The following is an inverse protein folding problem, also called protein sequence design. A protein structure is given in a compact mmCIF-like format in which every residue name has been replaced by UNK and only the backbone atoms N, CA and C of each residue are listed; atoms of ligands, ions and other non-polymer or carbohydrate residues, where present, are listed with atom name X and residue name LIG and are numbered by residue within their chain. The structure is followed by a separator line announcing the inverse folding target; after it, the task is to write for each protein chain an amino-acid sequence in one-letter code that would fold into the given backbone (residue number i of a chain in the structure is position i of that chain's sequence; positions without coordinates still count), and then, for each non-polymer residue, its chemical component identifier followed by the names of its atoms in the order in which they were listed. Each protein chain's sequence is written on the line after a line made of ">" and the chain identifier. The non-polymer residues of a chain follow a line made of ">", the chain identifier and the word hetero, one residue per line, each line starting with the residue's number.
data_IF_413086644675
#
_entry.id   IF_413086644675
#
_cell.length_a   1.000
_cell.length_b   1.000
_cell.length_c   1.000
_cell.angle_alpha   90.00
_cell.angle_beta   90.00
_cell.angle_gamma   90.00
#
_symmetry.space_group_name_H-M   'P 1'
#
loop_
_entity.id
_entity.type
_entity.pdbx_description
1 polymer ?
#
# COMPACT_ATOMS: atom_id res chain seq x y z
N UNK A 1 -31.85 -0.49 28.63
CA UNK A 1 -31.50 -1.62 28.43
C UNK A 1 -31.30 -1.85 26.64
N UNK A 2 -29.90 -2.57 26.75
CA UNK A 2 -29.18 -2.45 25.27
C UNK A 2 -29.71 -2.92 24.33
N UNK A 3 -30.07 -2.98 23.19
CA UNK A 3 -30.63 -3.42 22.19
C UNK A 3 -29.43 -4.54 21.51
N UNK A 4 -29.94 -5.76 21.45
CA UNK A 4 -29.77 -6.96 20.72
C UNK A 4 -28.94 -6.60 19.50
N UNK A 5 -27.80 -7.25 19.18
CA UNK A 5 -26.83 -7.50 17.76
C UNK A 5 -28.00 -7.58 17.11
N UNK A 6 -27.60 -6.95 15.44
CA UNK A 6 -28.36 -7.06 14.67
C UNK A 6 -27.53 -8.26 14.25
N UNK A 7 -28.10 -9.23 13.58
CA UNK A 7 -27.46 -10.57 13.24
C UNK A 7 -27.00 -10.09 11.66
N UNK A 8 -25.56 -10.51 11.53
CA UNK A 8 -24.77 -11.28 10.20
C UNK A 8 -25.12 -10.69 8.54
N UNK A 9 -23.83 -9.79 8.72
CA UNK A 9 -23.10 -9.44 7.53
C UNK A 9 -22.43 -10.63 7.30
N UNK A 10 -23.73 -11.23 6.50
CA UNK A 10 -23.36 -12.07 5.82
C UNK A 10 -22.93 -12.20 4.32
N UNK A 11 -21.95 -12.40 4.15
CA UNK A 11 -21.18 -11.89 2.54
C UNK A 11 -20.77 -13.35 2.06
N UNK A 12 -21.65 -13.34 1.07
CA UNK A 12 -21.70 -14.38 -0.35
C UNK A 12 -20.65 -14.12 -1.25
N UNK A 13 -20.42 -15.56 -2.12
CA UNK A 13 -19.43 -15.74 -2.83
C UNK A 13 -20.00 -15.60 -4.34
N UNK A 14 -19.29 -14.26 -5.44
CA UNK A 14 -20.31 -14.23 -6.47
C UNK A 14 -19.06 -15.71 -7.32
N UNK A 15 -20.82 -16.34 -7.83
CA UNK A 15 -20.73 -17.30 -8.43
C UNK A 15 -19.41 -17.12 -10.23
N UNK A 16 -19.05 -16.18 -10.11
CA UNK A 16 -18.45 -15.77 -11.66
C UNK A 16 -16.76 -15.73 -11.13
N UNK A 17 -16.84 -15.09 -10.18
CA UNK A 17 -15.08 -14.44 -9.41
C UNK A 17 -14.49 -15.36 -7.99
N UNK A 18 -15.88 -16.09 -7.53
CA UNK A 18 -15.55 -16.08 -6.22
C UNK A 18 -15.16 -15.05 -4.95
N UNK A 19 -15.21 -13.78 -5.54
CA UNK A 19 -15.00 -12.38 -4.85
C UNK A 19 -16.55 -12.29 -3.39
N UNK A 20 -16.27 -11.98 -2.37
CA UNK A 20 -17.11 -12.02 -1.29
C UNK A 20 -17.47 -10.65 -1.73
N UNK A 21 -19.26 -10.27 -1.42
CA UNK A 21 -19.65 -9.32 -1.77
C UNK A 21 -20.60 -9.15 -0.12
N UNK A 22 -21.21 -7.67 -0.02
CA UNK A 22 -22.39 -7.82 0.96
C UNK A 22 -23.41 -7.51 0.48
N UNK A 23 -23.85 -7.14 -0.67
CA UNK A 23 -24.75 -6.94 -1.44
C UNK A 23 -24.29 -7.83 -2.95
N UNK A 24 -25.44 -8.59 -2.83
CA UNK A 24 -25.76 -10.04 -3.77
C UNK A 24 -26.72 -8.91 -4.42
N UNK A 25 -26.84 -9.17 -6.04
CA UNK A 25 -28.04 -9.10 -6.80
C UNK A 25 -28.11 -10.52 -6.90
N UNK A 26 -29.20 -11.59 -6.47
CA UNK A 26 -29.61 -12.35 -5.92
C UNK A 26 -30.35 -12.57 -7.81
N UNK A 27 -29.98 -13.32 -8.52
CA UNK A 27 -31.05 -13.68 -9.83
C UNK A 27 -31.55 -14.60 -9.41
N UNK A 28 -32.93 -14.61 -10.05
CA UNK A 28 -34.16 -15.96 -9.97
C UNK A 28 -33.42 -17.01 -9.87
N UNK A 29 -32.46 -17.59 -10.96
CA UNK A 29 -31.61 -18.48 -10.25
C UNK A 29 -30.79 -19.07 -8.85
N UNK A 30 -30.89 -18.17 -8.25
CA UNK A 30 -30.04 -17.93 -6.79
C UNK A 30 -28.92 -17.93 -7.09
N UNK A 31 -28.12 -17.55 -7.86
CA UNK A 31 -26.64 -17.14 -8.23
C UNK A 31 -26.60 -15.75 -7.72
N UNK A 32 -25.19 -15.52 -7.02
CA UNK A 32 -24.70 -14.33 -6.57
C UNK A 32 -23.79 -13.53 -8.02
N UNK A 33 -24.14 -12.30 -8.12
CA UNK A 33 -23.05 -11.99 -9.13
C UNK A 33 -22.30 -10.40 -8.19
N UNK A 34 -20.58 -10.10 -8.47
CA UNK A 34 -20.73 -8.94 -7.93
C UNK A 34 -20.87 -7.95 -8.93
N UNK A 35 -21.19 -6.19 -8.91
CA UNK A 35 -21.38 -5.60 -9.31
C UNK A 35 -20.29 -5.32 -10.78
N UNK A 36 -18.51 -6.02 -10.83
CA UNK A 36 -17.55 -5.75 -11.75
C UNK A 36 -18.15 -6.87 -13.11
N UNK A 37 -18.67 -8.06 -12.01
CA UNK A 37 -18.93 -9.10 -13.26
C UNK A 37 -20.10 -9.01 -13.90
N UNK A 38 -21.40 -8.43 -13.59
CA UNK A 38 -22.60 -7.55 -13.82
C UNK A 38 -22.48 -6.81 -14.85
N UNK A 39 -21.30 -5.93 -14.57
CA UNK A 39 -20.89 -4.37 -15.54
C UNK A 39 -20.12 -5.44 -16.51
N UNK A 40 -19.56 -6.22 -16.43
CA UNK A 40 -18.84 -7.06 -17.82
C UNK A 40 -19.41 -7.94 -18.54
N UNK A 41 -20.64 -8.27 -18.26
CA UNK A 41 -21.61 -9.13 -19.11
C UNK A 41 -22.57 -8.24 -19.40
N UNK A 42 -22.83 -7.00 -18.95
CA UNK A 42 -23.39 -5.86 -19.91
C UNK A 42 -22.88 -5.15 -20.65
N UNK A 43 -20.98 -5.54 -20.98
CA UNK A 43 -20.48 -3.97 -21.46
C UNK A 43 -20.93 -4.05 -22.62
N UNK A 44 -21.18 -3.31 -23.70
CA UNK A 44 -21.36 -2.79 -25.02
C UNK A 44 -23.02 -3.05 -24.69
N UNK A 45 -24.07 -3.47 -24.19
CA UNK A 45 -25.49 -3.85 -24.05
C UNK A 45 -26.04 -2.41 -23.71
N UNK A 46 -26.95 -1.71 -24.37
CA UNK A 46 -27.07 -0.14 -23.53
C UNK A 46 -28.50 -0.33 -22.49
N UNK A 47 -28.85 0.57 -22.04
CA UNK A 47 -29.80 0.69 -20.43
C UNK A 47 -30.63 -0.07 -20.45
N UNK A 48 -30.97 -0.72 -21.96
CA UNK A 48 -32.35 -1.92 -21.59
C UNK A 48 -31.50 -3.70 -21.58
N UNK A 49 -30.35 -3.72 -21.56
CA UNK A 49 -29.82 -4.78 -21.08
C UNK A 49 -30.00 -5.86 -20.14
N UNK A 50 -30.36 -7.07 -20.47
CA UNK A 50 -30.72 -7.70 -19.09
C UNK A 50 -29.39 -8.55 -19.25
N UNK A 51 -29.33 -9.21 -17.70
CA UNK A 51 -28.16 -9.99 -16.99
C UNK A 51 -28.37 -11.33 -17.11
N UNK A 52 -28.09 -12.27 -18.31
CA UNK A 52 -28.25 -13.51 -17.87
C UNK A 52 -27.22 -13.90 -17.92
N UNK A 53 -27.74 -15.09 -16.39
CA UNK A 53 -26.76 -15.81 -15.80
C UNK A 53 -25.97 -16.86 -16.85
N UNK A 54 -25.05 -16.72 -16.91
CA UNK A 54 -23.99 -17.33 -17.47
C UNK A 54 -23.83 -19.30 -17.25
N UNK A 55 -23.97 -19.40 -16.25
CA UNK A 55 -24.20 -20.94 -15.36
C UNK A 55 -25.27 -21.47 -15.62
N UNK A 56 -26.63 -20.79 -16.19
CA UNK A 56 -27.98 -21.62 -15.99
C UNK A 56 -27.98 -21.78 -17.82
N UNK A 57 -29.04 -23.12 -17.84
CA UNK A 57 -29.03 -23.29 -19.25
C UNK A 57 -30.16 -22.69 -20.16
N UNK A 58 -29.81 -22.19 -21.75
CA UNK A 58 -30.37 -20.99 -22.24
C UNK A 58 -32.00 -20.88 -22.27
N UNK A 59 -32.56 -21.78 -21.79
CA UNK A 59 -34.48 -21.93 -22.33
C UNK A 59 -34.13 -21.44 -20.50
N UNK A 60 -33.66 -21.46 -19.17
CA UNK A 60 -33.50 -20.51 -17.89
C UNK A 60 -33.67 -19.40 -17.70
N UNK A 61 -33.13 -18.73 -18.80
CA UNK A 61 -32.52 -17.24 -18.23
C UNK A 61 -34.11 -16.66 -18.77
N UNK A 62 -34.50 -16.19 -17.46
CA UNK A 62 -35.23 -14.76 -17.48
C UNK A 62 -34.52 -14.19 -16.68
N UNK A 63 -35.07 -12.43 -17.11
CA UNK A 63 -33.91 -11.40 -16.58
C UNK A 63 -35.06 -10.68 -16.66
N UNK A 64 -34.88 -9.90 -15.29
CA UNK A 64 -35.70 -8.70 -15.17
C UNK A 64 -34.79 -7.46 -15.56
N UNK A 65 -35.96 -6.60 -16.25
CA UNK A 65 -35.34 -5.05 -16.82
C UNK A 65 -34.51 -3.98 -15.22
N UNK A 66 -33.36 -3.20 -15.52
CA UNK A 66 -33.04 -2.09 -14.42
C UNK A 66 -33.98 -1.59 -13.78
N UNK A 67 -35.49 -1.56 -14.21
CA UNK A 67 -35.98 -0.76 -13.93
C UNK A 67 -36.78 -1.02 -13.19
N UNK A 68 -37.39 -2.42 -13.14
CA UNK A 68 -37.71 -3.53 -11.86
C UNK A 68 -36.98 -3.86 -10.54
N UNK A 69 -35.46 -3.95 -11.25
CA UNK A 69 -34.41 -3.74 -10.41
C UNK A 69 -34.28 -2.53 -9.33
N UNK A 70 -34.89 -1.50 -9.73
CA UNK A 70 -34.57 -0.50 -9.58
C UNK A 70 -36.07 -0.30 -7.99
N UNK A 71 -36.99 -0.40 -8.48
CA UNK A 71 -38.48 -0.83 -7.59
C UNK A 71 -38.16 -1.53 -6.34
N UNK A 72 -37.52 -2.62 -6.65
CA UNK A 72 -37.34 -3.58 -5.07
C UNK A 72 -36.07 -3.29 -4.51
N UNK A 73 -35.39 -2.88 -5.41
CA UNK A 73 -33.93 -2.19 -4.30
C UNK A 73 -33.98 -0.84 -3.04
N UNK A 74 -35.03 0.25 -3.54
CA UNK A 74 -35.36 1.15 -2.74
C UNK A 74 -34.22 2.43 -3.35
N UNK A 75 -35.31 3.69 -3.35
CA UNK A 75 -34.73 4.69 -4.21
C UNK A 75 -33.66 5.35 -3.73
N UNK A 76 -33.05 5.03 -2.54
CA UNK A 76 -31.54 5.33 -1.40
C UNK A 76 -30.10 5.36 -2.14
N UNK A 77 -30.26 4.19 -2.87
CA UNK A 77 -29.30 3.31 -3.42
C UNK A 77 -28.64 4.00 -4.82
N UNK A 78 -30.02 4.23 -5.59
CA UNK A 78 -29.65 5.12 -6.94
C UNK A 78 -29.60 6.30 -7.20
N UNK A 79 -30.13 6.93 -5.94
CA UNK A 79 -29.78 8.22 -5.17
C UNK A 79 -28.34 8.47 -5.23
N UNK A 80 -27.70 7.38 -4.53
CA UNK A 80 -26.17 6.86 -4.10
C UNK A 80 -25.27 7.16 -5.27
N UNK A 81 -26.09 6.03 -6.49
CA UNK A 81 -24.99 6.27 -7.60
C UNK A 81 -25.29 7.09 -8.75
N UNK A 82 -26.32 7.88 -8.60
CA UNK A 82 -26.50 8.68 -9.11
C UNK A 82 -25.90 10.36 -8.61
N UNK A 83 -25.94 10.94 -7.54
CA UNK A 83 -24.94 11.46 -6.97
C UNK A 83 -23.45 11.25 -7.22
N UNK A 84 -22.65 9.94 -6.64
CA UNK A 84 -21.64 9.40 -7.43
C UNK A 84 -21.34 9.91 -8.41
N UNK A 85 -22.21 10.08 -9.52
CA UNK A 85 -22.26 9.98 -11.24
C UNK A 85 -22.18 11.36 -11.50
N UNK A 86 -22.55 12.46 -10.53
CA UNK A 86 -22.80 13.45 -10.71
C UNK A 86 -21.32 14.14 -10.13
N UNK A 87 -20.75 14.11 -8.62
CA UNK A 87 -19.78 13.63 -8.17
C UNK A 87 -18.33 13.82 -9.42
N UNK A 88 -18.28 12.77 -9.85
CA UNK A 88 -17.43 11.97 -11.10
C UNK A 88 -17.67 12.91 -11.94
N UNK A 89 -18.59 13.56 -12.39
CA UNK A 89 -18.73 14.32 -13.86
C UNK A 89 -18.06 15.63 -13.48
N UNK A 90 -18.69 16.22 -11.86
CA UNK A 90 -17.49 17.40 -11.64
C UNK A 90 -16.21 17.55 -11.32
N UNK A 91 -15.89 16.36 -10.83
CA UNK A 91 -14.20 15.71 -10.70
C UNK A 91 -13.74 15.98 -12.05
N UNK A 92 -14.55 15.82 -13.07
CA UNK A 92 -13.39 15.33 -14.25
C UNK A 92 -13.24 16.82 -14.96
N UNK A 93 -14.38 18.16 -14.90
CA UNK A 93 -14.48 19.10 -14.84
C UNK A 93 -13.48 20.35 -14.13
N UNK A 94 -13.15 19.65 -12.81
CA UNK A 94 -11.98 20.44 -11.69
C UNK A 94 -10.77 19.77 -11.94
N UNK A 95 -10.32 19.75 -13.11
CA UNK A 95 -8.87 19.62 -13.10
C UNK A 95 -8.01 21.11 -13.68
N UNK A 96 -8.23 21.82 -12.32
CA UNK A 96 -6.96 22.99 -12.26
C UNK A 96 -7.33 23.09 -10.70
N UNK A 97 -6.60 22.72 -10.03
CA UNK A 97 -6.35 23.09 -8.20
C UNK A 97 -5.55 21.80 -7.27
N UNK A 98 -4.70 21.45 -7.51
CA UNK A 98 -4.12 20.29 -6.61
C UNK A 98 -4.59 20.41 -5.09
N UNK A 99 -5.58 20.00 -4.62
CA UNK A 99 -5.36 19.98 -2.96
C UNK A 99 -3.95 19.75 -2.64
N UNK A 100 -3.51 20.82 -1.61
CA UNK A 100 -1.91 20.39 -0.90
C UNK A 100 -1.97 18.91 -0.25
N UNK A 101 -0.80 18.39 -0.47
CA UNK A 101 -0.48 17.11 0.00
C UNK A 101 -0.64 17.07 1.59
N UNK A 102 -1.44 16.86 2.10
CA UNK A 102 -1.53 17.15 3.78
C UNK A 102 -0.99 15.86 4.62
N UNK A 103 -0.60 16.23 5.85
CA UNK A 103 -0.11 14.73 6.19
C UNK A 103 -1.21 14.09 7.41
N UNK A 104 -1.60 15.21 8.09
CA UNK A 104 -2.97 15.10 9.05
C UNK A 104 -3.85 14.54 8.73
N UNK A 105 -4.26 14.13 7.64
CA UNK A 105 -5.42 12.86 7.61
C UNK A 105 -4.84 12.03 7.23
N UNK A 106 -3.35 11.59 7.08
CA UNK A 106 -3.48 10.13 6.32
C UNK A 106 -2.25 9.53 7.22
N UNK A 107 -2.69 7.92 7.51
CA UNK A 107 -1.77 6.88 7.83
C UNK A 107 -0.05 7.31 8.08
N UNK A 108 0.31 7.83 8.74
CA UNK A 108 1.97 7.22 8.85
C UNK A 108 2.51 5.83 8.98
N UNK A 109 3.54 5.47 7.48
CA UNK A 109 4.08 3.89 8.07
C UNK A 109 5.62 4.49 7.71
N UNK A 110 6.38 4.05 8.75
CA UNK A 110 7.69 3.94 8.71
C UNK A 110 8.62 3.12 7.51
N UNK A 111 9.70 3.48 7.28
CA UNK A 111 10.03 2.17 6.61
C UNK A 111 11.17 2.40 6.05
N UNK A 112 12.14 1.14 5.91
CA UNK A 112 13.63 1.22 5.40
C UNK A 112 13.49 0.00 4.62
N UNK A 113 14.55 0.13 3.71
CA UNK A 113 15.30 -0.98 2.75
C UNK A 113 17.00 -1.56 3.19
N UNK A 114 17.09 -2.33 3.15
CA UNK A 114 18.02 -3.22 2.99
C UNK A 114 18.34 -3.47 1.41
N UNK A 115 19.51 -3.29 1.02
CA UNK A 115 19.84 -3.68 -0.52
C UNK A 115 21.10 -4.63 -0.91
N UNK A 116 20.93 -4.39 -2.01
CA UNK A 116 22.84 -5.16 -2.56
C UNK A 116 23.51 -4.47 -2.74
N UNK A 117 23.49 -2.90 -2.43
CA UNK A 117 24.46 -1.90 -2.86
C UNK A 117 24.32 -0.61 -2.59
N UNK A 118 24.83 0.26 -3.22
CA UNK A 118 24.36 1.17 -2.66
C UNK A 118 23.88 2.36 -3.84
N UNK A 119 23.74 1.95 -5.35
CA UNK A 119 23.16 2.59 -6.16
C UNK A 119 21.69 2.39 -6.87
N UNK A 120 21.13 3.17 -7.15
CA UNK A 120 20.18 3.03 -7.66
C UNK A 120 19.31 2.05 -8.21
N UNK A 121 20.25 1.60 -8.71
CA UNK A 121 19.62 -0.26 -9.39
C UNK A 121 19.89 -1.22 -9.03
N UNK A 122 20.26 -0.84 -7.28
CA UNK A 122 21.08 -1.75 -6.14
C UNK A 122 19.46 -2.79 -6.52
N UNK A 123 19.00 -4.01 -5.67
CA UNK A 123 18.14 -4.78 -5.72
C UNK A 123 17.78 -5.20 -4.28
N UNK A 124 16.72 -5.39 -3.86
CA UNK A 124 16.01 -4.70 -2.67
C UNK A 124 16.36 -6.07 -1.92
N UNK A 125 16.83 -6.30 -0.76
CA UNK A 125 17.44 -7.45 -0.50
C UNK A 125 16.21 -7.77 0.95
N UNK A 126 15.89 -6.97 1.71
CA UNK A 126 14.62 -6.90 2.93
C UNK A 126 14.00 -5.32 2.82
N UNK A 127 12.53 -5.51 3.23
CA UNK A 127 11.72 -4.95 3.24
C UNK A 127 11.46 -4.67 4.74
N UNK A 128 11.84 -3.86 5.91
CA UNK A 128 10.93 -3.28 6.61
C UNK A 128 10.10 -2.03 6.84
N UNK A 129 8.92 -2.44 7.61
CA UNK A 129 8.05 -1.22 7.19
C UNK A 129 7.20 -1.39 9.36
N UNK A 130 6.56 -0.32 9.76
CA UNK A 130 6.01 -0.14 10.82
C UNK A 130 4.83 0.79 10.52
N UNK A 131 3.35 0.22 11.30
CA UNK A 131 2.23 1.13 11.13
C UNK A 131 1.21 0.96 11.77
N UNK A 132 -0.10 1.60 11.79
CA UNK A 132 -1.17 1.18 12.76
C UNK A 132 -1.56 0.04 12.86
N UNK A 133 -1.46 -0.80 11.60
CA UNK A 133 -1.46 -2.29 11.92
C UNK A 133 -0.53 -3.17 12.62
N UNK A 134 0.25 -2.83 12.87
CA UNK A 134 1.39 -3.00 13.07
C UNK A 134 2.67 -3.25 12.86
N UNK A 135 4.15 -4.77 12.70
CA UNK A 135 4.69 -4.09 12.00
C UNK A 135 5.08 -5.46 10.75
N UNK A 136 5.96 -5.09 9.56
CA UNK A 136 5.95 -5.59 8.26
C UNK A 136 7.48 -5.84 7.83
N UNK A 137 7.84 -7.46 7.76
CA UNK A 137 9.37 -7.49 7.46
C UNK A 137 9.24 -8.26 6.63
N UNK A 138 10.27 -8.69 5.25
CA UNK A 138 10.74 -9.58 4.69
C UNK A 138 11.89 -9.74 3.94
N UNK A 139 12.96 -10.76 4.45
CA UNK A 139 13.43 -10.70 3.16
C UNK A 139 13.49 -10.94 1.34
N UNK A 140 14.19 -10.83 0.78
CA UNK A 140 13.71 -10.35 -0.58
C UNK A 140 15.35 -11.23 -1.46
N UNK A 141 14.71 -11.95 -2.10
CA UNK A 141 15.65 -12.58 -3.44
C UNK A 141 16.45 -11.73 -4.07
N UNK A 142 17.12 -11.13 -4.22
CA UNK A 142 18.12 -10.29 -5.41
C UNK A 142 18.34 -11.33 -6.20
N UNK A 143 18.42 -10.38 -7.86
CA UNK A 143 18.54 -11.21 -8.81
C UNK A 143 20.42 -10.62 -9.31
N UNK A 144 20.82 -10.45 -8.36
CA UNK A 144 22.55 -10.36 -8.20
C UNK A 144 22.96 -10.10 -7.08
N UNK A 145 24.03 -10.55 -7.17
CA UNK A 145 25.04 -10.83 -5.62
C UNK A 145 24.90 -9.26 -4.81
N UNK A 146 25.23 -9.61 -3.93
CA UNK A 146 24.79 -8.38 -2.45
C UNK A 146 26.59 -7.80 -2.87
N UNK A 147 27.18 -6.81 -2.73
CA UNK A 147 28.12 -6.73 -2.70
C UNK A 147 28.87 -6.39 -1.44
N UNK A 148 30.46 -6.82 -1.26
CA UNK A 148 30.66 -6.94 0.14
C UNK A 148 30.79 -6.14 1.24
N UNK A 149 30.37 -4.38 0.95
CA UNK A 149 30.14 -3.56 1.58
C UNK A 149 28.85 -3.61 2.46
N UNK A 150 27.80 -4.37 1.57
CA UNK A 150 26.57 -4.26 2.16
C UNK A 150 26.18 -5.66 2.59
N UNK A 151 27.07 -6.83 2.55
CA UNK A 151 26.65 -7.93 2.98
C UNK A 151 27.45 -7.55 4.67
N UNK A 152 28.27 -7.04 4.57
CA UNK A 152 29.23 -6.83 5.94
C UNK A 152 28.36 -5.77 7.13
N UNK A 153 27.82 -4.86 6.43
CA UNK A 153 27.16 -3.90 7.45
C UNK A 153 25.56 -4.49 7.51
N UNK A 154 24.99 -5.65 6.65
CA UNK A 154 23.81 -5.73 6.96
C UNK A 154 23.27 -7.21 7.62
N UNK A 155 25.06 -7.88 6.85
CA UNK A 155 25.01 -9.19 7.35
C UNK A 155 24.28 -10.13 6.60
N UNK A 156 23.30 -9.55 5.82
CA UNK A 156 22.59 -10.29 4.87
C UNK A 156 23.48 -11.14 3.78
N UNK A 157 23.34 -12.38 3.19
CA UNK A 157 24.47 -12.89 2.00
C UNK A 157 22.75 -14.16 1.02
N UNK A 158 23.31 -13.84 0.00
CA UNK A 158 22.60 -14.81 -0.99
C UNK A 158 23.36 -15.77 -1.81
N UNK A 159 23.28 -17.31 -1.38
CA UNK A 159 23.66 -18.07 -2.50
C UNK A 159 22.80 -18.31 -3.50
N UNK A 160 22.82 -17.42 -5.12
CA UNK A 160 22.55 -18.05 -5.95
C UNK A 160 21.61 -19.23 -6.74
N UNK A 161 22.99 -20.18 -6.17
CA UNK A 161 23.02 -21.31 -7.02
C UNK A 161 21.93 -22.23 -5.86
N UNK A 162 21.95 -22.04 -4.55
CA UNK A 162 21.03 -23.00 -3.74
C UNK A 162 19.69 -22.11 -3.35
N UNK A 163 19.35 -20.71 -3.84
CA UNK A 163 18.40 -19.63 -4.24
C UNK A 163 17.99 -19.75 -2.31
N UNK A 164 19.05 -19.85 -1.83
CA UNK A 164 19.47 -19.02 -0.44
C UNK A 164 19.71 -18.29 0.46
N UNK A 165 18.66 -17.48 1.12
CA UNK A 165 19.15 -16.19 1.40
C UNK A 165 19.87 -16.66 3.01
N UNK A 166 20.65 -15.72 3.44
CA UNK A 166 21.42 -15.38 5.09
C UNK A 166 21.21 -14.26 5.39
N UNK A 167 20.77 -14.53 6.96
CA UNK A 167 21.38 -13.43 8.08
C UNK A 167 22.08 -13.85 9.15
N UNK A 168 23.10 -12.85 9.23
CA UNK A 168 24.04 -13.39 10.00
C UNK A 168 24.05 -14.94 10.35
N UNK A 169 24.85 -15.36 9.25
CA UNK A 169 24.77 -16.38 9.03
C UNK A 169 23.97 -17.64 9.08
N UNK A 170 23.00 -17.25 9.43
CA UNK A 170 22.06 -18.41 10.09
C UNK A 170 20.70 -18.53 8.73
N UNK A 171 20.61 -19.23 8.05
CA UNK A 171 18.85 -19.35 6.80
C UNK A 171 17.85 -18.61 6.76
N UNK A 172 17.27 -17.94 6.12
CA UNK A 172 16.15 -16.81 6.37
C UNK A 172 15.03 -17.49 5.11
N UNK A 173 13.85 -16.86 5.95
CA UNK A 173 13.22 -17.09 4.84
C UNK A 173 12.84 -15.84 3.80
N UNK A 174 12.83 -16.06 2.26
CA UNK A 174 12.70 -14.86 1.70
C UNK A 174 11.99 -15.06 0.14
N UNK A 175 11.53 -13.96 -0.20
CA UNK A 175 10.67 -14.02 -1.28
C UNK A 175 10.95 -13.57 -2.19
N UNK A 176 10.35 -13.91 -3.86
CA UNK A 176 10.72 -13.20 -5.11
C UNK A 176 9.98 -11.52 -4.54
N UNK A 177 10.75 -10.63 -5.29
CA UNK A 177 10.42 -9.08 -5.36
C UNK A 177 9.39 -8.91 -5.61
N UNK A 178 8.20 -9.66 -6.14
CA UNK A 178 7.01 -9.74 -7.05
C UNK A 178 5.87 -9.24 -5.45
N UNK A 179 6.46 -10.80 -5.22
CA UNK A 179 5.51 -11.45 -3.73
C UNK A 179 5.59 -10.38 -2.37
N UNK A 180 7.30 -9.81 -2.24
CA UNK A 180 7.54 -9.23 -1.27
C UNK A 180 6.75 -7.40 -1.49
N UNK A 181 6.66 -6.92 -2.15
CA UNK A 181 6.04 -5.78 -3.30
C UNK A 181 4.12 -5.92 -3.10
N UNK A 182 4.01 -7.20 -3.64
CA UNK A 182 2.56 -7.27 -2.97
C UNK A 182 2.15 -7.76 -2.19
N UNK A 183 2.81 -8.21 -0.76
CA UNK A 183 2.59 -8.09 0.59
C UNK A 183 2.75 -6.79 1.48
N UNK A 184 3.90 -6.27 0.71
CA UNK A 184 3.87 -4.68 1.22
C UNK A 184 2.64 -4.06 0.91
N UNK A 185 2.87 -4.12 -0.05
CA UNK A 185 1.17 -3.03 -0.49
C UNK A 185 -0.12 -3.32 -0.15
N UNK A 186 -0.46 -4.60 0.57
CA UNK A 186 -1.68 -5.61 1.19
C UNK A 186 -1.24 -4.52 3.05
N UNK A 187 0.05 -5.07 3.21
CA UNK A 187 0.22 -4.10 4.83
C UNK A 187 0.12 -3.04 4.43
N UNK A 188 0.20 -1.83 3.69
CA UNK A 188 -0.16 -0.34 3.95
C UNK A 188 -1.68 -0.60 3.99
N UNK A 189 -2.59 -0.84 3.92
CA UNK A 189 -4.37 -1.12 4.07
C UNK A 189 -4.89 -0.64 2.62
N UNK A 190 -5.99 -0.01 3.00
CA UNK A 190 -6.66 0.34 2.07
C UNK A 190 -6.46 1.43 1.58
N UNK A 191 -6.30 2.74 2.75
CA UNK A 191 -6.22 4.03 2.63
C UNK A 191 -5.19 4.36 2.02
N UNK A 192 -4.82 5.47 1.39
CA UNK A 192 -3.49 6.19 1.28
C UNK A 192 -2.75 6.55 1.99
N UNK A 193 -1.58 6.41 2.33
CA UNK A 193 -0.77 6.40 3.65
C UNK A 193 0.52 7.49 3.11
N UNK A 194 0.92 7.86 3.76
CA UNK A 194 2.63 8.71 3.88
C UNK A 194 3.47 7.73 4.33
N UNK A 195 4.69 7.58 3.39
CA UNK A 195 5.64 6.99 3.87
C UNK A 195 7.00 7.55 4.66
N UNK A 196 7.00 7.12 5.63
CA UNK A 196 8.49 7.92 5.90
C UNK A 196 9.76 6.98 6.56
N UNK A 197 10.58 8.04 5.80
CA UNK A 197 12.19 7.25 5.80
C UNK A 197 13.22 7.84 6.01
N UNK A 198 14.75 7.73 6.59
CA UNK A 198 15.91 8.31 6.96
C UNK A 198 16.63 8.64 5.83
N UNK A 199 17.13 9.59 4.89
CA UNK A 199 17.37 9.95 4.16
C UNK A 199 17.08 9.36 2.52
N UNK A 200 15.49 9.19 2.75
CA UNK A 200 14.89 7.98 1.45
C UNK A 200 14.60 8.62 0.66
N UNK A 201 14.56 10.33 0.20
CA UNK A 201 14.65 10.69 -0.67
C UNK A 201 15.61 10.53 -1.81
N UNK A 202 16.99 10.37 -0.96
CA UNK A 202 17.85 10.16 -1.94
C UNK A 202 18.28 8.60 -1.92
N UNK A 203 17.48 7.80 -1.98
CA UNK A 203 17.93 6.16 -1.50
C UNK A 203 16.92 5.37 -1.58
N UNK A 204 15.92 4.93 -0.70
CA UNK A 204 14.96 3.90 -0.26
C UNK A 204 13.97 4.26 -1.97
N UNK A 205 13.17 5.52 -1.88
CA UNK A 205 12.71 5.91 -2.59
C UNK A 205 12.91 5.75 -4.11
N UNK A 206 13.72 5.90 -5.09
CA UNK A 206 14.08 5.85 -6.12
C UNK A 206 14.42 4.14 -5.72
N UNK A 207 14.72 3.54 -4.96
CA UNK A 207 14.88 2.15 -4.56
C UNK A 207 13.38 1.17 -5.25
N UNK A 208 13.01 2.04 -4.21
CA UNK A 208 11.70 1.44 -4.39
C UNK A 208 10.75 1.38 -5.26
N UNK A 209 10.90 2.62 -5.58
CA UNK A 209 10.35 3.07 -7.37
C UNK A 209 10.79 2.39 -8.50
N UNK A 210 11.97 1.40 -8.95
CA UNK A 210 13.05 0.96 -9.80
C UNK A 210 11.77 -0.09 -9.13
N UNK A 211 11.89 -0.86 -8.35
CA UNK A 211 11.50 -2.62 -7.80
C UNK A 211 9.80 -2.57 -8.18
N UNK A 212 9.52 -1.43 -7.64
CA UNK A 212 7.95 -1.53 -8.58
C UNK A 212 7.65 -1.17 -9.82
N UNK A 213 8.34 -0.74 -10.66
CA UNK A 213 8.62 -0.54 -12.00
C UNK A 213 8.80 -1.85 -12.75
N UNK A 214 9.61 -2.29 -12.32
CA UNK A 214 10.08 -3.54 -12.68
C UNK A 214 8.92 -5.14 -12.70
N UNK A 215 8.36 -4.84 -11.37
CA UNK A 215 7.73 -5.77 -10.90
C UNK A 215 6.06 -6.06 -11.68
N UNK A 216 5.77 -4.25 -12.32
CA UNK A 216 4.58 -3.95 -12.87
C UNK A 216 3.65 -3.52 -11.85
N UNK A 217 3.87 -3.12 -10.98
CA UNK A 217 3.22 -2.51 -9.92
C UNK A 217 3.32 -1.14 -9.25
N UNK A 218 4.13 -0.28 -10.24
CA UNK A 218 4.22 1.57 -9.92
C UNK A 218 2.85 2.16 -9.68
N UNK A 219 1.89 1.89 -10.35
CA UNK A 219 0.53 2.06 -10.33
C UNK A 219 0.09 1.94 -8.86
N UNK A 220 0.22 0.41 -8.64
CA UNK A 220 -0.49 0.55 -7.14
C UNK A 220 0.40 1.15 -6.05
N UNK A 221 1.74 1.10 -5.98
CA UNK A 221 2.53 2.08 -5.34
C UNK A 221 1.93 3.28 -5.47
N UNK A 222 1.65 3.85 -6.46
CA UNK A 222 1.33 5.27 -6.17
C UNK A 222 -0.24 5.38 -5.69
N UNK A 223 -0.95 4.56 -5.92
CA UNK A 223 -2.64 4.33 -5.33
C UNK A 223 -2.66 4.30 -3.65
N UNK A 224 -1.61 4.08 -3.65
CA UNK A 224 -1.75 3.15 -2.07
C UNK A 224 -0.11 4.43 -1.04
N UNK A 225 0.45 5.53 -1.59
CA UNK A 225 1.45 5.91 -1.31
C UNK A 225 1.02 7.16 -1.14
N UNK A 226 0.28 8.29 -0.62
CA UNK A 226 0.04 9.43 -1.01
C UNK A 226 1.20 10.55 -0.73
N UNK A 227 2.39 10.28 -0.40
CA UNK A 227 3.32 11.10 -0.52
C UNK A 227 4.38 10.40 0.31
N UNK A 228 5.26 11.17 0.56
CA UNK A 228 6.86 10.42 1.29
C UNK A 228 7.39 11.38 2.31
N UNK A 229 7.89 11.08 3.25
CA UNK A 229 8.93 12.16 4.18
C UNK A 229 10.04 11.86 4.55
N UNK A 230 11.03 12.66 4.21
CA UNK A 230 12.30 12.16 4.11
C UNK A 230 12.40 12.49 6.05
N UNK A 231 13.40 11.81 6.65
CA UNK A 231 13.29 12.43 7.57
C UNK A 231 14.27 13.11 7.81
N UNK A 232 15.66 12.88 7.12
CA UNK A 232 16.96 13.44 7.60
C UNK A 232 16.67 15.47 7.30
N UNK A 233 16.27 15.75 6.77
CA UNK A 233 16.47 16.82 6.45
C UNK A 233 14.95 17.99 7.81
N UNK A 234 14.34 16.92 8.12
CA UNK A 234 13.50 17.04 8.85
C UNK A 234 14.56 17.47 10.21
N UNK A 235 14.58 16.46 11.06
CA UNK A 235 15.72 15.69 11.79
C UNK A 235 16.82 17.69 12.12
N UNK A 236 17.24 17.48 10.87
CA UNK A 236 18.32 18.82 10.30
C UNK A 236 17.66 20.12 10.75
N UNK A 237 16.59 20.49 10.33
CA UNK A 237 16.00 21.94 10.61
C UNK A 237 15.28 21.67 11.99
N UNK A 238 14.67 21.37 12.28
CA UNK A 238 13.53 20.68 13.87
C UNK A 238 15.21 20.90 14.87
N UNK A 239 15.96 20.17 14.99
CA UNK A 239 16.70 19.49 15.91
C UNK A 239 18.34 20.29 15.61
N UNK A 240 18.90 21.71 15.18
CA UNK A 240 19.98 21.65 14.84
C UNK A 240 21.39 21.98 15.90
N UNK A 241 22.23 21.89 15.17
CA UNK A 241 23.82 21.67 16.36
C UNK A 241 23.99 20.26 17.16
N UNK A 242 23.28 19.13 16.27
CA UNK A 242 23.78 17.98 16.33
C UNK A 242 24.83 17.30 15.63
N UNK A 243 26.35 16.80 16.09
CA UNK A 243 26.90 16.45 15.71
C UNK A 243 27.10 15.06 14.57
N UNK A 244 25.36 14.88 14.23
CA UNK A 244 25.59 13.92 13.54
C UNK A 244 24.37 13.82 13.37
N UNK A 245 23.66 13.41 12.35
CA UNK A 245 21.91 13.06 11.70
C UNK A 245 21.47 11.77 10.92
N UNK A 246 22.88 10.53 11.36
CA UNK A 246 22.26 9.68 11.05
C UNK A 246 21.67 8.88 12.25
N UNK A 247 20.90 8.40 11.93
CA UNK A 247 19.65 7.61 12.78
C UNK A 247 20.10 6.65 13.81
N UNK A 248 21.23 6.03 13.89
CA UNK A 248 21.78 5.32 15.03
C UNK A 248 22.47 5.91 15.68
N UNK A 249 23.11 7.42 15.70
CA UNK A 249 23.64 8.22 16.52
C UNK A 249 22.15 9.53 17.02
N UNK A 250 21.33 9.62 16.29
CA UNK A 250 20.17 10.06 16.43
C UNK A 250 18.96 9.33 17.60
N UNK A 251 19.61 8.17 17.30
CA UNK A 251 18.71 6.98 18.50
C UNK A 251 19.31 7.05 19.28
N UNK A 252 20.78 7.10 19.96
CA UNK A 252 21.84 6.90 20.47
C UNK A 252 21.10 8.29 21.46
N UNK A 253 21.29 9.58 21.07
CA UNK A 253 21.36 10.77 21.39
C UNK A 253 20.00 10.79 22.36
N UNK A 254 18.68 10.19 21.89
CA UNK A 254 17.43 10.75 22.39
C UNK A 254 17.23 9.79 23.42
N UNK A 255 17.93 8.54 23.08
CA UNK A 255 17.69 7.44 24.19
C UNK A 255 18.40 7.31 24.96
N UNK A 256 19.55 7.34 24.63
CA UNK A 256 21.24 6.79 25.59
C UNK A 256 20.94 5.32 25.41
N UNK A 257 20.60 4.41 24.58
CA UNK A 257 20.50 3.20 24.02
C UNK A 257 20.95 2.92 22.28
N UNK A 258 20.93 1.61 22.19
CA UNK A 258 21.71 1.41 20.83
C UNK A 258 20.75 0.38 20.45
N UNK A 259 20.25 0.19 19.01
CA UNK A 259 19.66 -0.77 18.61
C UNK A 259 19.86 -1.57 17.46
N UNK A 260 19.34 -2.57 16.85
CA UNK A 260 20.09 -3.49 15.78
C UNK A 260 19.95 -2.74 14.91
N UNK A 261 21.03 -1.68 14.34
CA UNK A 261 21.09 -1.33 13.01
C UNK A 261 21.90 -2.17 12.00
N UNK A 262 21.23 -1.20 10.94
CA UNK A 262 21.13 -2.45 9.42
C UNK A 262 19.90 -3.67 9.27
N UNK A 263 19.44 -3.68 10.10
CA UNK A 263 17.74 -4.44 9.31
C UNK A 263 16.08 -3.93 9.54
N UNK A 264 15.87 -3.73 8.20
CA UNK A 264 15.42 -2.65 7.72
C UNK A 264 14.20 -2.94 8.79
N UNK A 265 13.30 -4.08 9.76
CA UNK A 265 12.26 -4.21 10.19
C UNK A 265 13.32 -3.14 11.82
N UNK A 266 13.87 -3.30 12.30
CA UNK A 266 14.44 -2.62 13.69
C UNK A 266 14.88 -1.13 13.15
N UNK A 267 15.29 -0.62 12.12
CA UNK A 267 15.69 0.56 11.62
C UNK A 267 13.84 1.45 11.18
N UNK A 268 13.11 0.88 10.66
CA UNK A 268 11.80 1.20 10.80
C UNK A 268 10.85 1.58 12.38
N UNK A 269 10.99 0.12 13.33
CA UNK A 269 10.96 0.95 14.35
C UNK A 269 11.19 1.85 15.08
N UNK A 270 12.87 2.01 14.96
CA UNK A 270 13.67 2.83 15.57
C UNK A 270 13.33 4.26 14.93
N UNK A 271 12.83 4.53 13.52
CA UNK A 271 12.75 5.78 13.15
C UNK A 271 11.14 5.97 13.97
N UNK A 272 10.45 5.43 13.66
CA UNK A 272 8.67 5.65 14.27
C UNK A 272 9.20 6.23 15.70
N UNK A 273 9.73 5.76 16.72
CA UNK A 273 10.27 6.02 17.87
C UNK A 273 10.80 7.36 17.81
N UNK A 274 11.94 7.47 17.44
CA UNK A 274 12.79 9.13 16.80
C UNK A 274 11.52 10.10 16.78
N UNK A 275 11.06 9.67 15.24
CA UNK A 275 9.85 11.25 15.13
C UNK A 275 8.79 11.08 16.12
N UNK A 276 8.28 10.21 16.89
CA UNK A 276 7.28 10.38 17.61
C UNK A 276 7.85 11.23 18.96
N UNK A 277 9.14 10.99 19.40
CA UNK A 277 9.82 11.61 20.49
C UNK A 277 10.32 13.19 19.73
N UNK A 278 10.25 13.72 18.66
CA UNK A 278 11.20 14.39 18.31
C UNK A 278 10.21 15.44 18.48
N UNK A 279 8.89 15.09 18.00
CA UNK A 279 7.20 15.81 18.29
C UNK A 279 7.51 17.22 17.31
N UNK A 280 7.83 16.68 16.54
CA UNK A 280 7.68 17.84 15.02
C UNK A 280 5.91 18.47 14.84
N UNK A 281 6.11 20.08 14.51
CA UNK A 281 5.80 20.19 13.65
C UNK A 281 4.85 19.56 12.62
N UNK A 282 3.02 20.05 12.61
CA UNK A 282 2.79 19.55 11.26
C UNK A 282 3.43 20.75 10.21
N UNK A 283 3.35 21.59 10.42
CA UNK A 283 3.85 22.53 9.55
C UNK A 283 5.30 22.08 8.56
N UNK A 284 6.20 21.88 9.75
CA UNK A 284 7.78 21.19 9.37
C UNK A 284 7.28 20.48 8.69
N UNK A 285 6.37 19.06 8.97
CA UNK A 285 6.49 17.63 8.22
C UNK A 285 5.85 17.74 6.72
N UNK A 286 5.24 18.86 6.71
CA UNK A 286 4.32 19.29 5.43
C UNK A 286 5.41 19.59 4.71
N UNK A 287 6.27 20.74 4.92
CA UNK A 287 7.54 21.33 4.14
C UNK A 287 8.28 20.43 3.44
N UNK A 288 8.40 18.98 4.29
CA UNK A 288 9.15 17.97 4.16
C UNK A 288 9.10 16.83 3.00
N UNK A 289 7.43 17.18 2.85
CA UNK A 289 6.85 15.96 2.28
C UNK A 289 7.36 16.39 0.84
N UNK A 290 7.09 15.05 0.17
CA UNK A 290 7.35 15.19 -1.20
C UNK A 290 6.66 13.86 -1.82
N UNK A 291 6.25 14.22 -3.05
CA UNK A 291 5.59 12.95 -4.32
C UNK A 291 6.59 12.40 -5.09
N UNK A 292 5.64 11.42 -6.28
CA UNK A 292 6.71 10.64 -7.15
C UNK A 292 7.26 11.11 -7.93
N UNK A 293 6.68 12.30 -8.20
CA UNK A 293 7.14 13.39 -9.24
C UNK A 293 9.04 14.34 -8.58
N UNK A 294 8.78 14.12 -7.62
CA UNK A 294 10.03 14.38 -6.82
C UNK A 294 10.92 13.59 -6.58
N UNK A 295 10.96 12.42 -7.35
CA UNK A 295 11.83 10.74 -6.61
C UNK A 295 12.61 11.24 -8.65
N UNK A 296 14.35 11.49 -8.20
CA UNK A 296 15.31 11.42 -8.92
C UNK A 296 15.55 9.37 -9.59
N UNK A 297 15.08 8.95 -10.08
CA UNK A 297 15.58 7.58 -10.92
C UNK A 297 16.69 7.46 -11.50
#
# INVERSE_FOLDING_TARGET
>A
MAAAPRSHDQLTKCSVCGCFVRISTTLPCKHNLCMKCVSKMTKGKGKKANPACPHCPKDQRQGQTIDELAETLGRDLILEDLVTEQHRKQEKTLTSASKPLTVTNRPAVFFDLETTGLGHHCHITQIGAVGPTGSYSTFVRPKKEIEEPAQKVTGITYDTKKCQMCHRGAPVLSLPLKEALERFLDFLGAEPVVLFGHNCKRFDCPVLFNAAKACGRLEDLQKKVAGFVDTLPLFREGHRGLKSYKQELLYEHYFQESYSSHDAAADALALERLVKAAGFSTELTEKNLFCFEDIRV
#
